data_IF_309394184430
#
_entry.id   IF_309394184430
#
_cell.length_a   1.000
_cell.length_b   1.000
_cell.length_c   1.000
_cell.angle_alpha   90.00
_cell.angle_beta   90.00
_cell.angle_gamma   90.00
#
_symmetry.space_group_name_H-M   'P 1'
#
loop_
_entity.id
_entity.type
_entity.pdbx_description
1 polymer ?
#
# COMPACT_ATOMS: atom_id res chain seq x y z
N UNK A 1 -11.15 8.01 -17.86
CA UNK A 1 -10.54 8.83 -16.71
C UNK A 1 -10.98 7.65 -15.71
N UNK A 2 -9.75 6.85 -15.55
CA UNK A 2 -9.79 6.10 -14.64
C UNK A 2 -9.08 6.53 -12.77
N UNK A 3 -9.87 7.23 -12.08
CA UNK A 3 -9.57 7.30 -10.78
C UNK A 3 -8.57 6.81 -9.73
N UNK A 4 -8.14 5.65 -10.31
CA UNK A 4 -6.94 4.79 -9.78
C UNK A 4 -5.29 5.48 -10.21
N UNK A 5 -5.48 5.87 -11.37
CA UNK A 5 -4.48 6.28 -12.32
C UNK A 5 -4.01 7.66 -11.65
N UNK A 6 -5.63 8.76 -11.12
CA UNK A 6 -4.72 9.74 -11.03
C UNK A 6 -3.94 10.24 -9.32
N UNK A 7 -4.72 9.03 -8.43
CA UNK A 7 -4.12 8.70 -7.20
C UNK A 7 -3.29 8.57 -7.40
N UNK A 8 -2.80 7.26 -8.50
CA UNK A 8 -0.85 6.70 -8.40
C UNK A 8 0.06 7.88 -8.38
N UNK A 9 -0.59 8.93 -9.71
CA UNK A 9 0.33 10.09 -10.59
C UNK A 9 0.94 10.71 -9.15
N UNK A 10 -0.55 11.50 -8.11
CA UNK A 10 -0.47 12.26 -6.90
C UNK A 10 0.65 11.46 -6.28
N UNK A 11 0.82 10.22 -5.86
CA UNK A 11 1.38 9.72 -4.76
C UNK A 11 2.89 9.62 -5.12
N UNK A 12 3.37 9.73 -6.77
CA UNK A 12 4.31 9.40 -7.29
C UNK A 12 5.11 10.85 -7.29
N UNK A 13 4.06 11.64 -7.31
CA UNK A 13 4.40 13.45 -7.60
C UNK A 13 5.01 13.82 -6.17
N UNK A 14 4.24 13.69 -4.81
CA UNK A 14 4.33 13.72 -3.69
C UNK A 14 5.83 12.73 -3.27
N UNK A 15 5.95 11.87 -3.32
CA UNK A 15 7.28 11.14 -3.16
C UNK A 15 8.76 11.34 -3.64
N UNK A 16 8.52 11.78 -4.66
CA UNK A 16 9.91 11.52 -5.59
C UNK A 16 10.21 13.49 -5.81
N UNK A 17 8.62 14.08 -6.11
CA UNK A 17 9.03 15.66 -5.71
C UNK A 17 9.57 16.86 -5.12
N UNK A 18 8.32 15.94 -4.23
CA UNK A 18 8.05 16.96 -2.70
C UNK A 18 9.07 16.28 -1.22
N UNK A 19 9.32 14.99 -1.47
CA UNK A 19 10.13 14.06 -0.44
C UNK A 19 9.36 13.99 0.88
N UNK A 20 8.28 13.37 0.36
CA UNK A 20 7.27 13.16 1.28
C UNK A 20 7.36 11.90 1.73
N UNK A 21 7.21 11.80 2.99
CA UNK A 21 6.96 10.35 3.96
C UNK A 21 5.82 10.02 3.08
N UNK A 22 5.62 8.34 3.43
CA UNK A 22 4.24 7.84 3.23
C UNK A 22 3.56 7.93 4.11
N UNK A 23 3.45 8.21 4.98
CA UNK A 23 2.81 8.52 6.27
C UNK A 23 1.68 9.85 5.99
N UNK A 24 2.65 10.80 5.56
CA UNK A 24 2.17 12.34 5.13
C UNK A 24 1.42 12.19 3.96
N UNK A 25 1.92 11.43 2.87
CA UNK A 25 1.07 11.12 1.55
C UNK A 25 -0.37 10.85 2.00
N UNK A 26 -0.16 9.76 2.88
CA UNK A 26 -1.53 8.97 3.45
C UNK A 26 -2.52 9.72 4.07
N UNK A 27 -1.70 10.71 5.08
CA UNK A 27 -3.15 11.53 5.34
C UNK A 27 -3.11 12.95 4.44
N UNK A 28 -2.26 13.01 3.72
CA UNK A 28 -2.79 14.34 2.65
C UNK A 28 -3.76 13.73 1.49
N UNK A 29 -3.88 12.61 1.46
CA UNK A 29 -5.26 11.74 0.21
C UNK A 29 -5.97 11.42 0.63
N UNK A 30 -6.37 11.11 2.41
CA UNK A 30 -7.03 10.16 3.07
C UNK A 30 -6.98 8.71 2.41
N UNK A 31 -6.17 8.14 2.18
CA UNK A 31 -5.96 6.97 1.75
C UNK A 31 -5.02 5.84 2.89
N UNK A 32 -5.15 4.55 2.94
CA UNK A 32 -4.40 3.76 3.41
C UNK A 32 -3.33 4.03 3.46
N UNK A 33 -2.19 3.84 4.31
CA UNK A 33 -0.76 3.66 4.29
C UNK A 33 -0.29 2.39 3.64
N UNK A 34 -0.73 1.45 3.37
CA UNK A 34 -0.95 0.23 2.49
C UNK A 34 -1.22 0.82 0.94
N UNK A 35 -2.15 1.30 0.42
CA UNK A 35 -2.14 1.67 -0.66
C UNK A 35 -0.69 2.71 -1.29
N UNK A 36 -0.24 3.93 -0.51
CA UNK A 36 0.82 4.27 -1.30
C UNK A 36 1.98 3.61 -0.87
N UNK A 37 2.21 2.49 0.09
CA UNK A 37 3.42 1.75 -0.08
C UNK A 37 3.00 1.06 -1.36
N UNK A 38 2.18 -0.01 -1.77
CA UNK A 38 1.78 -0.35 -2.67
C UNK A 38 2.21 0.26 -4.26
N UNK A 39 1.85 1.89 -4.03
CA UNK A 39 2.30 2.60 -5.47
C UNK A 39 3.98 2.97 -5.12
N UNK A 40 4.17 3.32 -3.97
CA UNK A 40 5.70 3.88 -3.95
C UNK A 40 6.89 2.75 -4.33
N UNK A 41 6.81 1.10 -4.09
CA UNK A 41 7.58 -0.04 -4.00
C UNK A 41 7.58 -0.22 -5.59
N UNK A 42 6.83 0.20 -6.30
CA UNK A 42 6.60 0.15 -8.12
C UNK A 42 6.12 -1.47 -8.36
N UNK A 43 5.66 -1.95 -7.47
CA UNK A 43 5.20 -3.58 -7.41
C UNK A 43 3.91 -3.15 -8.29
N UNK A 44 3.01 -2.32 -7.85
CA UNK A 44 1.68 -2.24 -8.99
C UNK A 44 1.12 -0.81 -9.48
N UNK A 45 1.23 -1.49 -10.78
CA UNK A 45 0.32 -0.31 -11.67
C UNK A 45 -0.93 -0.36 -11.77
N UNK A 46 -2.21 0.61 -11.55
CA UNK A 46 -3.38 0.74 -11.82
C UNK A 46 -3.59 -0.41 -13.02
N UNK A 47 -2.96 -0.30 -14.16
CA UNK A 47 -3.17 -0.96 -15.69
C UNK A 47 -2.57 -2.40 -15.40
N UNK A 48 -1.95 -2.71 -14.15
CA UNK A 48 -1.71 -4.23 -13.99
C UNK A 48 -2.96 -4.91 -13.19
N UNK A 49 -3.59 -5.77 -13.85
CA UNK A 49 -5.03 -6.41 -13.13
C UNK A 49 -3.80 -7.84 -12.47
N UNK A 50 -3.78 -7.82 -11.45
CA UNK A 50 -3.26 -8.89 -10.79
C UNK A 50 -4.61 -9.51 -10.78
N UNK A 51 -4.80 -10.99 -11.24
CA UNK A 51 -5.52 -11.57 -10.97
C UNK A 51 -5.88 -12.66 -9.78
N UNK A 52 -6.77 -12.26 -8.84
CA UNK A 52 -7.32 -12.32 -7.38
C UNK A 52 -6.88 -13.13 -6.85
N UNK A 53 -5.04 -13.20 -6.40
CA UNK A 53 -4.50 -14.39 -5.70
C UNK A 53 -4.30 -14.26 -4.41
N UNK A 54 -5.23 -15.77 -3.48
CA UNK A 54 -5.35 -15.70 -2.86
C UNK A 54 -5.11 -15.11 -1.19
N UNK A 55 -5.40 -14.01 -0.31
CA UNK A 55 -5.12 -13.82 0.67
C UNK A 55 -4.89 -15.14 1.46
N UNK A 56 -3.07 -15.08 1.32
CA UNK A 56 -1.93 -15.92 2.25
C UNK A 56 -2.24 -15.42 3.58
N UNK A 57 -3.35 -16.02 4.56
CA UNK A 57 -3.36 -15.50 6.00
C UNK A 57 -2.41 -16.76 6.78
N UNK A 58 -0.77 -15.90 7.13
CA UNK A 58 -0.06 -16.84 7.60
C UNK A 58 -0.55 -15.86 8.95
N UNK A 59 -1.29 -16.42 9.64
CA UNK A 59 -1.72 -16.47 10.95
C UNK A 59 -0.16 -17.44 11.82
N UNK A 60 0.54 -16.28 12.36
CA UNK A 60 1.46 -16.65 13.16
C UNK A 60 1.72 -17.78 14.61
N UNK A 61 0.98 -18.76 14.71
CA UNK A 61 0.67 -19.14 16.19
C UNK A 61 2.35 -19.61 16.83
N UNK A 62 2.25 -18.90 17.82
CA UNK A 62 3.46 -19.09 18.47
C UNK A 62 3.22 -18.12 19.72
N UNK A 63 2.86 -19.47 20.83
CA UNK A 63 2.46 -19.86 22.28
C UNK A 63 1.65 -20.64 22.79
N UNK A 64 2.24 -21.73 22.35
CA UNK A 64 2.68 -23.00 23.29
C UNK A 64 3.37 -22.32 24.68
N UNK A 65 2.87 -21.81 25.46
CA UNK A 65 3.40 -21.88 26.99
C UNK A 65 2.28 -22.36 28.32
N UNK A 66 1.96 -24.35 28.12
CA UNK A 66 1.61 -24.59 29.95
C UNK A 66 2.56 -23.90 30.41
N UNK A 67 1.58 -23.20 31.50
CA UNK A 67 1.94 -23.10 32.98
C UNK A 67 0.55 -22.27 33.33
N UNK A 68 -0.04 -22.38 34.43
CA UNK A 68 -0.72 -22.46 35.86
C UNK A 68 -1.92 -23.61 35.53
#
# INVERSE_FOLDING_TARGET
MSIEVELYEKIRQFYEHDGMSQRAIAKKLNISRNTVKKYCDGSHVPWERQGKSGRKNTRNTRGTVLLC
#
